data_IF_702957906247
#
_entry.id   IF_702957906247
#
_cell.length_a   1.000
_cell.length_b   1.000
_cell.length_c   1.000
_cell.angle_alpha   90.00
_cell.angle_beta   90.00
_cell.angle_gamma   90.00
#
_symmetry.space_group_name_H-M   'P 1'
#
loop_
_entity.id
_entity.type
_entity.pdbx_description
1 polymer ?
#
# COMPACT_ATOMS: atom_id res chain seq x y z
N UNK A 1 -12.98 -13.54 -10.09
CA UNK A 1 -13.21 -12.75 -11.33
C UNK A 1 -12.24 -12.77 -12.04
N UNK A 2 -12.77 -12.78 -13.43
CA UNK A 2 -11.87 -12.82 -14.38
C UNK A 2 -11.93 -11.10 -14.48
N UNK A 3 -10.52 -10.18 -14.84
CA UNK A 3 -10.43 -8.53 -15.32
C UNK A 3 -10.97 -8.49 -16.94
N UNK A 4 -10.49 -9.38 -17.36
CA UNK A 4 -10.35 -9.19 -18.52
C UNK A 4 -11.91 -8.46 -19.60
N UNK A 5 -11.51 -7.32 -20.35
CA UNK A 5 -12.82 -6.83 -20.71
C UNK A 5 -13.58 -5.97 -19.88
N UNK A 6 -13.27 -5.97 -18.33
CA UNK A 6 -14.12 -5.52 -17.45
C UNK A 6 -13.73 -3.41 -17.17
N UNK A 7 -14.43 -2.72 -17.45
CA UNK A 7 -14.43 -1.28 -16.85
C UNK A 7 -13.76 -1.11 -15.31
N UNK A 8 -12.46 -0.64 -14.85
CA UNK A 8 -12.10 -0.90 -13.41
C UNK A 8 -11.83 0.73 -13.58
N UNK A 9 -11.83 1.34 -12.39
CA UNK A 9 -11.33 2.54 -11.98
C UNK A 9 -10.70 2.46 -10.29
N UNK A 10 -9.51 2.98 -10.70
CA UNK A 10 -8.47 3.11 -9.93
C UNK A 10 -8.17 4.35 -9.67
N UNK A 11 -8.78 4.38 -8.02
CA UNK A 11 -8.21 5.52 -7.15
C UNK A 11 -7.34 5.83 -6.56
N UNK A 12 -5.89 6.50 -6.57
CA UNK A 12 -4.68 6.60 -6.73
C UNK A 12 -3.47 5.94 -7.61
N UNK A 13 -4.08 5.93 -8.79
CA UNK A 13 -3.55 5.30 -9.75
C UNK A 13 -2.33 5.18 -10.31
N UNK A 14 -1.91 6.55 -10.44
CA UNK A 14 -0.49 7.23 -10.04
C UNK A 14 0.57 7.00 -9.22
N UNK A 15 0.20 6.51 -8.14
CA UNK A 15 0.87 6.59 -6.77
C UNK A 15 1.80 5.34 -7.23
N UNK A 16 2.39 4.96 -6.14
CA UNK A 16 3.36 3.99 -6.17
C UNK A 16 2.78 2.49 -6.50
N UNK A 17 2.11 2.29 -5.62
CA UNK A 17 1.14 0.48 -5.77
C UNK A 17 0.25 0.41 -7.08
N UNK A 18 -0.82 1.79 -7.21
CA UNK A 18 -1.97 2.26 -8.10
C UNK A 18 -1.37 1.90 -9.35
N UNK A 19 -0.03 2.30 -9.51
CA UNK A 19 0.35 2.16 -11.33
C UNK A 19 1.32 1.36 -11.54
N UNK A 20 1.66 0.36 -11.06
CA UNK A 20 2.11 -0.67 -11.47
C UNK A 20 1.01 -1.99 -11.23
N UNK A 21 -0.22 -1.61 -10.39
CA UNK A 21 -1.23 -1.97 -10.83
C UNK A 21 -2.35 -1.81 -11.77
N UNK A 22 -1.92 -0.41 -11.96
CA UNK A 22 -2.38 -0.28 -13.96
C UNK A 22 -2.08 -0.90 -14.72
N UNK A 23 -0.70 -0.87 -14.65
CA UNK A 23 0.42 -1.41 -15.88
C UNK A 23 -0.23 -2.76 -15.36
N UNK A 24 -0.49 -3.54 -14.52
CA UNK A 24 -0.91 -4.97 -14.65
C UNK A 24 -2.78 -5.40 -14.96
N UNK A 25 -3.26 -4.42 -14.79
CA UNK A 25 -4.43 -4.64 -15.26
C UNK A 25 -5.06 -4.66 -16.31
N UNK A 26 -4.33 -3.33 -17.21
CA UNK A 26 -4.17 -3.62 -18.65
C UNK A 26 -3.45 -4.80 -19.37
N UNK A 27 -2.31 -5.50 -18.71
CA UNK A 27 -2.13 -6.18 -19.17
C UNK A 27 -2.95 -7.36 -19.12
N UNK A 28 -3.75 -7.90 -18.44
CA UNK A 28 -4.76 -8.63 -18.29
C UNK A 28 -6.01 -8.36 -18.87
N UNK A 29 -5.84 -7.39 -20.05
CA UNK A 29 -7.11 -7.31 -20.87
C UNK A 29 -8.17 -6.38 -20.11
N UNK A 30 -7.85 -5.79 -18.92
CA UNK A 30 -8.67 -4.34 -18.26
C UNK A 30 -9.22 -3.17 -18.85
N UNK A 31 -10.18 -2.44 -19.21
CA UNK A 31 -9.89 -1.26 -19.59
C UNK A 31 -9.82 -0.50 -18.36
N UNK A 32 -9.10 0.52 -18.09
CA UNK A 32 -8.47 1.07 -17.04
C UNK A 32 -8.69 1.91 -17.22
N UNK A 33 -9.84 3.19 -15.93
CA UNK A 33 -9.74 4.72 -15.74
C UNK A 33 -8.92 4.99 -14.13
N UNK A 34 -7.71 5.65 -15.01
CA UNK A 34 -7.27 6.29 -13.28
C UNK A 34 -7.47 7.55 -13.00
N UNK A 35 -7.96 7.53 -11.73
CA UNK A 35 -8.66 9.04 -10.82
C UNK A 35 -7.25 9.25 -9.86
N UNK A 36 -6.54 10.75 -10.05
CA UNK A 36 -5.35 10.90 -9.08
C UNK A 36 -5.02 12.21 -9.23
N UNK A 37 -5.31 12.97 -8.06
CA UNK A 37 -4.98 14.57 -7.83
C UNK A 37 -3.33 14.77 -8.03
N UNK A 38 -2.80 14.08 -8.41
CA UNK A 38 -0.88 14.21 -8.20
C UNK A 38 -0.40 14.91 -7.24
N UNK A 39 -0.83 14.74 -6.44
CA UNK A 39 -0.61 14.90 -5.12
C UNK A 39 1.25 14.20 -4.50
N UNK A 40 0.84 13.11 -4.49
CA UNK A 40 2.12 12.21 -4.72
C UNK A 40 2.15 11.32 -5.48
N UNK A 41 0.91 11.28 -6.34
CA UNK A 41 1.43 10.05 -7.56
C UNK A 41 1.36 10.97 -8.95
N UNK A 42 2.11 10.35 -9.72
CA UNK A 42 3.02 11.28 -10.84
C UNK A 42 2.75 10.35 -12.44
N UNK A 43 2.40 11.19 -13.07
CA UNK A 43 1.94 10.68 -15.07
C UNK A 43 3.23 10.22 -14.96
N UNK A 44 4.67 9.83 -15.04
CA UNK A 44 5.42 9.33 -15.39
C UNK A 44 5.81 7.80 -14.31
N UNK A 45 4.85 8.03 -14.00
CA UNK A 45 5.08 6.38 -13.21
C UNK A 45 4.06 5.80 -14.28
N UNK A 46 2.93 6.17 -15.19
CA UNK A 46 1.78 5.32 -16.04
C UNK A 46 2.51 5.80 -17.64
N UNK A 47 4.36 6.18 -17.47
CA UNK A 47 4.30 6.15 -18.97
C UNK A 47 4.18 5.07 -20.28
N UNK A 48 4.24 3.91 -19.27
CA UNK A 48 4.07 2.78 -20.07
C UNK A 48 2.78 2.13 -20.79
N UNK A 49 1.92 3.25 -19.98
CA UNK A 49 0.19 2.57 -20.69
C UNK A 49 0.08 4.23 -20.90
N UNK A 50 0.27 4.98 -20.99
CA UNK A 50 0.10 6.41 -21.73
C UNK A 50 -0.94 6.39 -22.85
N UNK A 51 -0.37 5.96 -23.77
CA UNK A 51 -0.80 6.01 -24.80
C UNK A 51 -1.68 4.33 -25.51
N UNK A 52 -2.17 3.59 -24.63
CA UNK A 52 -2.89 2.03 -24.60
C UNK A 52 -4.01 2.85 -24.73
N UNK A 53 -4.84 2.08 -26.03
CA UNK A 53 -6.34 2.41 -26.31
C UNK A 53 -7.50 1.79 -24.83
N UNK A 54 -6.61 1.25 -24.13
CA UNK A 54 -8.01 1.17 -23.06
C UNK A 54 -7.59 1.82 -21.58
N UNK A 55 -6.87 2.67 -21.81
CA UNK A 55 -6.28 3.47 -20.71
C UNK A 55 -6.99 5.00 -20.70
N UNK A 56 -7.18 5.37 -19.71
CA UNK A 56 -7.67 6.90 -19.33
C UNK A 56 -7.35 7.26 -17.97
N UNK A 57 -6.77 8.45 -18.29
CA UNK A 57 -6.52 9.72 -17.12
C UNK A 57 -7.43 10.55 -16.86
N UNK A 58 -7.54 10.82 -15.27
CA UNK A 58 -8.43 11.58 -14.96
C UNK A 58 -7.66 11.84 -13.57
N UNK A 59 -7.49 13.75 -14.14
CA UNK A 59 -6.96 14.68 -12.77
C UNK A 59 -8.01 15.14 -11.81
N UNK A 60 -7.92 14.27 -10.98
CA UNK A 60 -8.92 15.07 -9.77
C UNK A 60 -8.75 14.38 -8.23
N UNK A 61 -9.48 15.16 -7.03
CA UNK A 61 -9.32 15.17 -5.61
C UNK A 61 -10.21 13.85 -5.06
N UNK A 62 -9.86 12.85 -4.44
CA UNK A 62 -11.34 11.96 -3.94
C UNK A 62 -12.45 13.31 -3.23
N UNK A 63 -11.75 14.31 -2.56
CA UNK A 63 -12.73 15.32 -2.00
C UNK A 63 -13.54 15.63 -2.74
N UNK A 64 -12.78 15.88 -3.85
CA UNK A 64 -14.34 16.95 -4.64
C UNK A 64 -15.67 15.14 -5.21
N UNK A 65 -16.66 15.70 -4.07
CA UNK A 65 -17.96 14.60 -4.47
C UNK A 65 -18.23 14.69 -5.35
N UNK A 66 -18.25 15.70 -6.51
CA UNK A 66 -19.10 15.75 -7.39
C UNK A 66 -17.91 15.19 -8.79
N UNK A 67 -16.58 15.66 -8.87
CA UNK A 67 -15.78 15.14 -9.58
C UNK A 67 -16.32 13.24 -9.55
N UNK A 68 -15.93 12.88 -8.28
CA UNK A 68 -16.13 11.09 -7.58
C UNK A 68 -17.51 10.91 -8.52
N UNK A 69 -18.88 11.30 -8.10
CA UNK A 69 -20.10 11.11 -8.37
C UNK A 69 -19.99 11.26 -10.06
N UNK A 70 -19.33 11.69 -10.57
CA UNK A 70 -19.37 12.22 -12.26
C UNK A 70 -18.69 10.69 -12.81
N UNK A 71 -17.46 10.28 -12.15
CA UNK A 71 -16.20 9.18 -12.17
C UNK A 71 -16.86 7.92 -12.60
N UNK A 72 -17.32 7.94 -11.11
CA UNK A 72 -17.86 6.27 -10.70
C UNK A 72 -18.60 5.55 -11.74
N UNK A 73 -19.73 6.25 -12.60
CA UNK A 73 -20.88 5.13 -13.17
C UNK A 73 -19.98 4.65 -14.36
N UNK A 74 -20.64 3.30 -14.77
CA UNK A 74 -20.07 2.53 -16.11
C UNK A 74 -19.03 2.02 -15.36
N UNK A 75 -18.13 2.28 -14.34
CA UNK A 75 -16.92 0.86 -13.63
C UNK A 75 -17.73 -0.05 -13.11
N UNK A 76 -17.18 -1.48 -13.22
CA UNK A 76 -17.46 -2.75 -12.96
C UNK A 76 -16.76 -2.95 -11.37
N UNK A 77 -15.66 -2.43 -11.67
CA UNK A 77 -14.72 -2.94 -10.19
C UNK A 77 -14.04 -1.41 -9.73
N UNK A 78 -14.23 -1.38 -8.14
CA UNK A 78 -13.36 0.00 -7.76
C UNK A 78 -11.80 -0.49 -7.23
N UNK A 79 -10.48 0.12 -7.32
CA UNK A 79 -9.65 -0.39 -6.48
C UNK A 79 -9.38 1.25 -5.83
N UNK A 80 -9.73 1.20 -4.54
CA UNK A 80 -9.46 2.31 -4.06
C UNK A 80 -7.79 2.43 -3.51
N UNK A 81 -7.05 3.35 -4.11
CA UNK A 81 -6.03 3.57 -3.52
C UNK A 81 -5.20 4.80 -3.44
N UNK A 82 -6.40 5.93 -3.13
CA UNK A 82 -5.85 6.96 -2.83
C UNK A 82 -6.13 7.05 -1.29
N UNK A 83 -4.73 7.20 -0.95
CA UNK A 83 -5.09 7.76 0.46
C UNK A 83 -4.23 8.71 0.42
N UNK A 84 -3.51 9.67 1.93
CA UNK A 84 -2.13 9.98 2.76
C UNK A 84 -1.67 9.07 3.36
N UNK A 85 -0.80 8.45 2.51
CA UNK A 85 0.04 7.24 3.39
C UNK A 85 1.17 7.41 4.24
N UNK A 86 1.54 8.84 4.11
CA UNK A 86 2.96 9.59 5.16
C UNK A 86 2.38 9.40 6.80
N UNK A 87 2.42 8.66 7.12
CA UNK A 87 2.30 7.91 8.85
C UNK A 87 3.07 9.49 9.42
N UNK A 88 3.93 10.16 9.15
CA UNK A 88 4.94 11.21 10.04
C UNK A 88 3.54 12.47 9.93
N UNK A 89 3.59 12.43 8.84
CA UNK A 89 2.84 14.04 8.56
C UNK A 89 1.20 13.81 9.47
N UNK A 90 0.81 12.75 9.41
CA UNK A 90 -0.43 12.20 9.84
C UNK A 90 -0.57 13.62 11.54
N UNK A 91 0.17 13.33 12.20
CA UNK A 91 0.41 14.39 13.32
C UNK A 91 -0.03 15.94 13.18
N UNK A 92 0.76 16.28 12.61
CA UNK A 92 0.92 17.27 11.91
C UNK A 92 -0.52 17.90 11.23
N UNK A 93 -1.15 16.84 10.24
CA UNK A 93 -2.22 17.67 9.24
C UNK A 93 -3.31 15.88 9.60
N UNK A 94 -3.87 16.16 10.56
CA UNK A 94 -4.80 15.33 10.89
C UNK A 94 -6.22 15.10 10.17
N UNK A 95 -6.41 16.43 10.04
CA UNK A 95 -7.65 16.50 8.81
C UNK A 95 -7.69 16.04 7.31
N UNK A 96 -6.27 16.29 6.80
CA UNK A 96 -6.17 16.03 5.68
C UNK A 96 -6.51 14.37 5.91
N UNK A 97 -6.24 13.53 6.49
CA UNK A 97 -6.59 12.09 6.91
C UNK A 97 -7.77 11.82 6.96
N UNK A 98 -8.44 12.49 7.61
CA UNK A 98 -9.78 12.90 7.67
C UNK A 98 -10.56 12.30 6.35
N UNK A 99 -10.40 13.67 5.76
CA UNK A 99 -10.63 14.09 4.44
C UNK A 99 -10.67 13.42 3.22
N UNK A 100 -9.29 13.09 3.40
CA UNK A 100 -8.43 11.87 1.92
C UNK A 100 -9.44 10.28 2.67
N UNK A 101 -8.57 9.64 3.52
CA UNK A 101 -8.80 8.45 3.80
C UNK A 101 -10.19 8.25 4.02
N UNK A 102 -10.87 8.61 5.19
CA UNK A 102 -12.44 8.37 5.36
C UNK A 102 -13.52 9.06 4.60
N UNK A 103 -13.10 10.26 4.51
CA UNK A 103 -14.68 10.92 3.70
C UNK A 103 -14.38 10.78 1.85
N UNK A 104 -12.92 11.02 1.30
CA UNK A 104 -13.38 10.38 -0.09
C UNK A 104 -13.69 9.23 -0.31
N UNK A 105 -13.11 7.94 0.74
CA UNK A 105 -13.72 6.75 0.51
C UNK A 105 -15.34 6.76 0.47
N UNK A 106 -15.85 7.83 1.40
CA UNK A 106 -17.08 7.62 1.52
C UNK A 106 -18.13 8.22 0.57
N UNK A 107 -17.40 9.12 -0.19
CA UNK A 107 -18.12 9.39 -1.44
C UNK A 107 -18.37 8.40 -2.11
N UNK A 108 -16.74 7.37 -2.63
CA UNK A 108 -16.61 6.30 -3.25
C UNK A 108 -17.67 5.51 -2.97
N UNK A 109 -17.74 5.11 -1.74
CA UNK A 109 -18.61 3.82 -1.74
C UNK A 109 -20.15 4.43 -1.97
N UNK A 110 -20.73 5.47 -1.83
CA UNK A 110 -22.43 5.85 -2.11
C UNK A 110 -22.23 6.05 -3.38
N UNK A 111 -21.09 7.13 -4.41
CA UNK A 111 -21.64 6.47 -5.37
C UNK A 111 -21.61 5.28 -6.12
N UNK A 112 -20.99 4.05 -5.79
CA UNK A 112 -21.20 2.88 -6.07
C UNK A 112 -22.15 2.52 -5.94
N UNK A 113 -23.09 2.52 -4.57
CA UNK A 113 -24.49 2.31 -4.15
C UNK A 113 -25.49 2.76 -4.91
N UNK A 114 -25.25 4.14 -5.36
CA UNK A 114 -26.55 4.93 -6.16
C UNK A 114 -26.38 4.32 -7.65
N UNK A 115 -24.91 3.84 -7.81
CA UNK A 115 -24.74 3.13 -9.66
C UNK A 115 -24.83 1.83 -9.41
N UNK A 116 -25.17 0.74 -8.28
CA UNK A 116 -25.46 -0.80 -8.61
C UNK A 116 -24.02 -1.10 -8.56
N UNK A 117 -22.98 -0.38 -8.83
CA UNK A 117 -21.55 -1.17 -8.62
C UNK A 117 -21.25 -1.82 -7.16
N UNK A 118 -20.64 -2.88 -7.22
CA UNK A 118 -20.50 -3.99 -6.26
C UNK A 118 -19.22 -4.57 -5.52
N UNK A 119 -18.29 -4.41 -6.61
CA UNK A 119 -17.01 -4.41 -5.97
C UNK A 119 -16.11 -3.72 -6.26
N UNK A 120 -15.29 -3.73 -4.57
CA UNK A 120 -14.79 -3.02 -4.16
C UNK A 120 -13.39 -3.87 -3.41
N UNK A 121 -11.85 -3.15 -4.18
CA UNK A 121 -11.00 -3.32 -3.23
C UNK A 121 -10.11 -2.38 -2.43
N UNK A 122 -9.37 -2.59 -1.46
CA UNK A 122 -9.01 -1.47 -0.70
C UNK A 122 -7.90 -1.98 0.34
N UNK A 123 -7.03 -1.41 0.04
CA UNK A 123 -5.55 -1.60 0.59
C UNK A 123 -5.75 -0.73 2.28
N UNK A 124 -5.62 -1.49 3.55
CA UNK A 124 -5.40 -1.59 4.44
C UNK A 124 -4.41 -1.54 5.19
N UNK A 125 -3.98 -1.50 6.14
CA UNK A 125 -2.59 -1.31 6.98
C UNK A 125 -2.21 -2.40 8.15
N UNK A 126 -1.20 -2.76 8.31
CA UNK A 126 -1.04 -3.20 9.65
C UNK A 126 -1.00 -2.31 10.75
N UNK A 127 -1.01 -0.82 10.29
CA UNK A 127 -1.05 -0.03 11.62
C UNK A 127 -2.10 0.34 12.35
N UNK A 128 -3.43 -0.57 11.98
CA UNK A 128 -4.59 -0.62 12.72
C UNK A 128 -4.28 -1.54 14.16
N UNK A 129 -3.59 -2.43 13.89
CA UNK A 129 -3.44 -3.29 15.23
C UNK A 129 -2.43 -2.50 16.30
N UNK A 130 -1.63 -1.58 16.17
CA UNK A 130 -0.65 -0.60 16.91
C UNK A 130 0.20 -1.78 17.34
N UNK A 131 1.27 -1.99 18.10
CA UNK A 131 1.82 -2.40 19.02
C UNK A 131 1.62 -3.96 19.47
N UNK A 132 2.20 -4.98 18.93
CA UNK A 132 1.61 -6.20 18.94
C UNK A 132 2.68 -7.13 20.20
N UNK A 133 2.18 -6.93 20.95
CA UNK A 133 2.55 -7.94 22.04
C UNK A 133 3.20 -9.67 21.67
N UNK A 134 2.77 -10.09 20.88
CA UNK A 134 2.70 -11.50 20.18
C UNK A 134 2.68 -11.56 18.65
N UNK A 135 3.26 -11.01 17.92
CA UNK A 135 3.43 -11.44 16.43
C UNK A 135 3.69 -12.96 16.15
N UNK A 136 3.20 -13.46 15.36
CA UNK A 136 2.26 -12.29 14.48
C UNK A 136 1.27 -12.83 14.57
N UNK A 137 0.39 -11.30 14.25
CA UNK A 137 -0.89 -10.88 14.44
C UNK A 137 -1.83 -11.85 13.20
N UNK A 138 -2.98 -12.47 13.56
CA UNK A 138 -3.94 -13.27 12.60
C UNK A 138 -5.10 -12.42 11.85
N UNK A 139 -5.79 -12.98 10.79
CA UNK A 139 -6.21 -12.29 10.40
C UNK A 139 -7.74 -11.66 11.51
N UNK A 140 -8.09 -12.52 12.97
CA UNK A 140 -9.35 -12.66 13.54
C UNK A 140 -8.32 -11.58 14.85
N UNK A 141 -7.25 -11.10 15.00
CA UNK A 141 -6.46 -10.21 15.82
C UNK A 141 -7.35 -8.99 16.18
N UNK A 142 -7.79 -8.93 17.75
CA UNK A 142 -8.57 -7.58 18.28
C UNK A 142 -8.17 -7.86 19.83
N UNK A 143 -8.44 -6.64 20.42
CA UNK A 143 -8.74 -5.27 20.44
C UNK A 143 -8.24 -4.47 18.67
N UNK A 144 -8.27 -3.50 18.36
CA UNK A 144 -7.41 -3.21 17.04
C UNK A 144 -7.52 -1.65 18.24
N UNK A 145 -6.09 -1.51 18.37
CA UNK A 145 -5.60 -0.10 18.94
C UNK A 145 -4.63 0.52 17.98
N UNK A 146 -5.06 1.34 17.17
CA UNK A 146 -3.97 2.39 15.77
C UNK A 146 -3.31 3.30 17.06
N UNK A 147 -1.82 3.15 16.80
CA UNK A 147 -0.67 4.17 17.44
C UNK A 147 -0.77 5.45 17.01
N UNK A 148 -1.42 5.49 15.78
CA UNK A 148 -1.16 7.14 15.05
C UNK A 148 -2.51 7.27 14.06
N UNK A 149 -2.69 8.30 13.69
CA UNK A 149 -3.90 9.01 12.96
C UNK A 149 -4.16 8.38 11.44
N UNK A 150 -3.30 7.65 10.31
CA UNK A 150 -2.71 6.95 9.85
C UNK A 150 -3.45 5.51 10.05
N UNK A 151 -3.25 4.60 10.43
CA UNK A 151 -3.46 3.26 11.62
C UNK A 151 -5.20 3.69 11.42
N UNK A 152 -5.64 4.80 12.74
CA UNK A 152 -7.03 5.46 12.81
C UNK A 152 -7.73 5.60 11.91
N UNK A 153 -7.51 6.07 10.80
CA UNK A 153 -8.16 6.17 9.65
C UNK A 153 -8.81 4.90 8.70
N UNK A 154 -7.39 4.28 8.64
CA UNK A 154 -7.32 2.83 7.55
C UNK A 154 -9.06 1.85 8.55
N UNK A 155 -8.83 1.93 10.17
CA UNK A 155 -9.51 1.16 10.41
C UNK A 155 -11.06 1.44 10.53
N UNK A 156 -11.07 2.85 10.65
CA UNK A 156 -12.30 3.56 9.86
C UNK A 156 -13.10 2.94 8.79
N UNK A 157 -12.07 3.29 8.00
CA UNK A 157 -12.44 3.22 6.25
C UNK A 157 -12.51 1.37 6.82
N UNK A 158 -11.96 0.40 7.04
CA UNK A 158 -12.51 -1.27 7.05
C UNK A 158 -13.93 -1.06 7.87
N UNK A 159 -13.93 -0.63 9.00
CA UNK A 159 -15.42 0.06 9.15
C UNK A 159 -16.84 0.14 8.51
N UNK A 160 -16.36 0.86 7.78
CA UNK A 160 -17.28 1.63 6.63
C UNK A 160 -17.46 0.78 5.26
N UNK A 161 -16.59 0.60 4.58
CA UNK A 161 -16.39 -1.21 4.19
C UNK A 161 -16.64 -2.34 4.20
N UNK A 162 -17.05 -2.24 5.42
CA UNK A 162 -17.43 -3.93 6.06
C UNK A 162 -19.49 -3.42 6.48
N UNK A 163 -19.41 -2.30 6.60
CA UNK A 163 -20.98 -1.76 6.88
C UNK A 163 -21.82 -1.45 5.56
N UNK A 164 -21.13 -0.99 4.20
CA UNK A 164 -21.39 -0.94 3.02
C UNK A 164 -21.76 -2.34 2.69
N UNK A 165 -20.76 -3.34 2.96
CA UNK A 165 -20.84 -4.58 1.89
C UNK A 165 -21.90 -5.59 2.41
N UNK A 166 -22.31 -5.71 3.93
CA UNK A 166 -23.05 -6.04 4.18
C UNK A 166 -24.60 -5.25 4.43
N UNK A 167 -24.85 -4.48 4.56
CA UNK A 167 -25.90 -3.28 4.15
C UNK A 167 -26.51 -3.46 2.74
N UNK A 168 -25.60 -3.41 1.76
CA UNK A 168 -25.87 -2.93 0.53
C UNK A 168 -25.41 -4.22 -0.54
N UNK A 169 -25.03 -5.16 -0.06
CA UNK A 169 -24.72 -6.38 -0.71
C UNK A 169 -23.45 -6.21 -1.92
N UNK A 170 -22.33 -5.38 -0.89
CA UNK A 170 -20.90 -5.12 -1.90
C UNK A 170 -20.48 -7.09 -1.59
N UNK A 171 -19.18 -6.69 -2.63
CA UNK A 171 -18.08 -7.65 -2.55
C UNK A 171 -17.12 -6.66 -1.93
N UNK A 172 -16.64 -6.45 -1.04
CA UNK A 172 -15.06 -6.01 -0.68
C UNK A 172 -14.20 -6.86 -0.14
N UNK A 173 -13.38 -6.18 -0.88
CA UNK A 173 -11.88 -7.23 -0.63
C UNK A 173 -10.91 -6.22 0.09
N UNK A 174 -10.37 -6.32 1.21
CA UNK A 174 -9.90 -5.61 2.28
C UNK A 174 -8.63 -6.37 2.80
N UNK A 175 -7.15 -5.49 2.10
CA UNK A 175 -6.53 -6.03 2.09
C UNK A 175 -5.61 -5.45 3.60
N UNK A 176 -4.90 -5.77 4.75
CA UNK A 176 -3.72 -5.20 5.47
C UNK A 176 -2.75 -6.21 5.22
N UNK A 177 -1.79 -4.50 4.76
CA UNK A 177 -0.36 -4.47 4.20
C UNK A 177 0.41 -4.23 5.33
N UNK A 178 1.42 -5.56 5.28
CA UNK A 178 3.02 -4.92 5.93
C UNK A 178 3.80 -4.06 5.07
N UNK A 179 4.76 -3.66 4.71
CA UNK A 179 5.67 -2.88 3.90
C UNK A 179 5.61 -3.31 2.91
N UNK A 180 5.09 -2.68 1.81
CA UNK A 180 5.48 -2.79 0.35
C UNK A 180 6.26 -2.15 -0.21
N UNK A 181 7.33 -2.75 -0.68
CA UNK A 181 8.42 -1.96 -1.34
C UNK A 181 8.79 -2.07 -3.00
N UNK A 182 9.18 -1.41 -3.43
CA UNK A 182 9.79 -1.37 -4.97
C UNK A 182 10.18 -0.49 -6.04
N UNK A 183 10.38 -0.10 -7.15
CA UNK A 183 10.49 0.94 -7.74
C UNK A 183 9.05 1.93 -7.85
N UNK A 184 9.50 2.82 -8.15
CA UNK A 184 8.11 4.31 -8.12
C UNK A 184 7.96 4.31 -6.48
N UNK A 185 8.47 4.04 -5.61
CA UNK A 185 7.87 4.38 -3.88
C UNK A 185 9.07 5.66 -3.69
N UNK A 186 8.18 6.50 -2.73
CA UNK A 186 8.65 7.99 -2.89
C UNK A 186 9.11 8.28 -1.12
N UNK A 187 8.70 7.45 -0.36
CA UNK A 187 8.54 7.19 1.17
C UNK A 187 8.90 6.05 2.27
N UNK A 188 9.61 5.82 3.19
CA UNK A 188 9.82 4.52 3.51
C UNK A 188 10.59 3.88 3.51
N UNK A 189 11.39 3.58 4.79
CA UNK A 189 12.78 3.21 5.24
C UNK A 189 13.89 2.46 4.21
N UNK A 190 13.52 1.44 3.35
CA UNK A 190 14.05 1.31 1.90
C UNK A 190 14.38 2.32 0.71
N UNK A 191 13.48 3.52 0.60
CA UNK A 191 13.87 4.41 -0.22
C UNK A 191 14.48 4.99 0.64
N UNK A 192 14.64 6.07 1.92
CA UNK A 192 15.29 6.36 2.64
C UNK A 192 16.68 6.53 2.98
N UNK A 193 16.78 5.09 2.89
CA UNK A 193 18.22 4.77 2.80
C UNK A 193 18.92 4.86 1.86
N UNK A 194 18.16 4.02 0.48
CA UNK A 194 18.94 4.51 -1.05
C UNK A 194 19.17 6.10 -1.03
N UNK A 195 18.32 6.76 -0.79
CA UNK A 195 18.67 8.02 -0.88
C UNK A 195 19.62 9.26 -0.05
N UNK A 196 19.68 8.68 1.29
CA UNK A 196 21.12 9.10 2.27
C UNK A 196 22.11 8.82 1.59
N UNK A 197 22.12 7.30 1.40
CA UNK A 197 23.20 6.48 0.66
C UNK A 197 23.58 7.60 -0.64
N UNK A 198 22.74 7.92 -1.57
CA UNK A 198 23.57 8.50 -2.27
C UNK A 198 23.77 10.09 -2.21
N UNK A 199 23.47 10.58 -1.38
CA UNK A 199 23.74 11.46 -0.86
C UNK A 199 25.43 11.67 -0.26
N UNK A 200 25.51 10.81 0.77
CA UNK A 200 26.70 10.83 1.83
C UNK A 200 26.82 8.74 1.91
N UNK A 201 27.85 8.63 0.96
CA UNK A 201 27.65 7.00 0.66
C UNK A 201 28.35 6.36 1.80
N UNK A 202 29.41 7.29 2.89
CA UNK A 202 29.91 7.34 4.52
C UNK A 202 29.17 7.08 5.21
N UNK A 203 28.42 7.37 5.33
CA UNK A 203 27.55 7.95 6.31
C UNK A 203 26.12 7.11 6.18
N UNK A 204 24.67 6.80 7.34
CA UNK A 204 23.63 6.40 7.34
C UNK A 204 23.23 6.75 8.33
N UNK A 205 22.28 7.60 8.53
CA UNK A 205 21.83 7.67 9.83
C UNK A 205 20.23 6.88 9.91
N UNK A 206 20.42 5.86 11.15
CA UNK A 206 19.01 5.18 11.51
C UNK A 206 18.06 5.61 12.34
N UNK A 207 16.86 5.38 12.42
CA UNK A 207 15.91 6.29 13.44
C UNK A 207 15.65 4.92 14.56
N UNK A 208 15.97 5.30 15.40
CA UNK A 208 15.55 4.25 16.46
C UNK A 208 16.98 4.02 17.39
N UNK A 209 17.11 2.38 17.20
CA UNK A 209 18.48 1.45 17.28
C UNK A 209 18.79 0.43 16.20
N UNK A 210 18.00 0.56 15.57
CA UNK A 210 17.49 -0.58 14.22
C UNK A 210 17.59 -1.62 14.88
N UNK A 211 17.41 -2.21 15.89
CA UNK A 211 16.29 -3.29 16.12
C UNK A 211 15.37 -4.02 15.61
N UNK A 212 14.27 -3.14 15.66
CA UNK A 212 12.79 -2.86 15.55
C UNK A 212 12.92 -3.68 13.80
N UNK A 213 11.82 -4.89 13.56
CA UNK A 213 11.81 -5.56 12.24
C UNK A 213 10.77 -5.06 11.84
N UNK A 214 10.89 -5.48 10.44
CA UNK A 214 9.65 -5.40 9.51
C UNK A 214 9.38 -6.56 8.74
N UNK A 215 8.73 -7.20 7.98
CA UNK A 215 7.93 -7.73 7.43
C UNK A 215 7.99 -6.59 5.79
N UNK A 216 8.63 -7.62 4.90
CA UNK A 216 8.34 -6.62 3.48
C UNK A 216 8.38 -7.68 2.27
N UNK A 217 7.32 -6.80 1.57
CA UNK A 217 6.94 -7.74 0.44
C UNK A 217 7.14 -7.02 -1.30
N UNK A 218 7.55 -7.44 -1.60
CA UNK A 218 8.00 -6.51 -2.99
C UNK A 218 6.42 -6.83 -4.09
N UNK A 219 6.19 -5.48 -4.47
CA UNK A 219 5.02 -4.80 -5.15
C UNK A 219 4.63 -5.65 -5.99
N UNK A 220 5.44 -7.04 -7.06
CA UNK A 220 5.04 -7.63 -7.80
C UNK A 220 4.42 -8.69 -7.06
N UNK A 221 4.92 -9.28 -6.47
CA UNK A 221 4.02 -10.20 -4.97
C UNK A 221 3.18 -9.92 -4.88
N UNK A 222 3.02 -8.12 -4.12
CA UNK A 222 1.04 -7.79 -3.65
C UNK A 222 0.39 -7.67 -4.75
N UNK A 223 0.93 -7.51 -6.10
CA UNK A 223 -0.29 -7.04 -6.83
C UNK A 223 -1.06 -8.66 -7.45
N UNK A 224 -0.02 -9.63 -7.01
CA UNK A 224 -0.29 -10.82 -7.84
C UNK A 224 -0.93 -11.84 -6.34
N UNK A 225 -0.42 -11.32 -5.17
CA UNK A 225 -1.65 -11.90 -3.68
C UNK A 225 -2.62 -11.30 -4.10
N UNK A 226 -2.73 -9.84 -4.29
CA UNK A 226 -4.38 -9.19 -4.36
C UNK A 226 -5.00 -9.99 -5.43
N UNK A 227 -4.65 -10.32 -6.90
CA UNK A 227 -5.70 -10.84 -7.85
C UNK A 227 -5.80 -11.90 -7.89
N UNK A 228 -4.86 -13.02 -6.99
CA UNK A 228 -5.28 -14.28 -6.77
C UNK A 228 -6.15 -14.37 -5.72
N UNK A 229 -6.20 -13.43 -4.16
CA UNK A 229 -7.61 -13.32 -3.62
C UNK A 229 -8.79 -12.65 -3.93
N UNK A 230 -8.82 -12.12 -4.52
CA UNK A 230 -9.76 -11.49 -5.68
C UNK A 230 -10.73 -12.78 -6.75
N UNK A 231 -9.65 -14.26 -6.56
CA UNK A 231 -10.04 -14.89 -7.49
C UNK A 231 -11.10 -15.67 -6.01
N UNK A 232 -10.43 -15.81 -5.22
CA UNK A 232 -11.19 -17.05 -4.38
C UNK A 232 -11.57 -16.94 -3.27
N UNK A 233 -11.87 -14.95 -3.14
CA UNK A 233 -12.78 -14.45 -2.61
C UNK A 233 -14.35 -14.34 -2.98
N UNK A 234 -15.04 -14.84 -1.97
CA UNK A 234 -16.90 -14.86 -2.74
C UNK A 234 -18.00 -14.65 -1.48
N UNK A 235 -17.22 -13.89 -0.25
CA UNK A 235 -17.80 -13.36 0.90
C UNK A 235 -18.02 -11.87 0.67
N UNK A 236 -19.20 -11.25 1.23
CA UNK A 236 -19.72 -9.86 1.07
C UNK A 236 -18.64 -8.87 1.21
N UNK A 237 -18.02 -9.33 2.85
CA UNK A 237 -16.50 -8.74 3.58
C UNK A 237 -15.52 -10.14 3.42
N UNK A 238 -14.61 -9.57 3.06
CA UNK A 238 -13.29 -10.30 2.91
C UNK A 238 -11.96 -9.45 3.23
N UNK A 239 -11.76 -10.18 4.72
CA UNK A 239 -10.39 -9.52 5.61
C UNK A 239 -9.38 -10.57 4.96
N UNK A 240 -8.09 -9.84 3.89
CA UNK A 240 -6.72 -10.39 4.03
C UNK A 240 -5.33 -9.90 3.72
N UNK A 241 -4.81 -10.84 4.66
CA UNK A 241 -3.23 -10.23 5.10
C UNK A 241 -2.33 -10.94 4.27
N UNK A 242 -1.35 -8.90 3.52
CA UNK A 242 -1.07 -9.21 2.28
C UNK A 242 0.61 -9.37 3.32
N UNK A 243 1.46 -9.83 3.50
CA UNK A 243 3.04 -10.13 4.20
C UNK A 243 4.00 -10.88 3.80
N UNK A 244 5.16 -11.02 4.45
CA UNK A 244 5.73 -11.90 4.17
C UNK A 244 6.07 -13.11 5.06
N UNK A 245 6.50 -14.34 5.12
CA UNK A 245 6.69 -15.27 6.25
C UNK A 245 7.99 -15.21 6.84
N UNK A 246 8.52 -13.71 7.16
CA UNK A 246 9.64 -13.67 7.46
C UNK A 246 9.96 -11.95 7.67
N UNK A 247 10.80 -11.56 8.77
CA UNK A 247 11.12 -10.14 8.59
C UNK A 247 12.58 -10.02 8.72
N UNK A 248 13.19 -8.76 8.95
CA UNK A 248 14.55 -7.94 8.68
C UNK A 248 14.84 -7.03 9.27
N UNK A 249 15.36 -6.96 10.17
CA UNK A 249 15.66 -5.60 11.39
C UNK A 249 16.05 -4.46 10.32
N UNK A 250 16.26 -3.22 10.62
CA UNK A 250 16.36 -2.19 9.76
C UNK A 250 18.23 -2.21 9.62
N UNK A 251 18.77 -2.56 10.87
CA UNK A 251 20.05 -2.91 10.65
C UNK A 251 20.34 -3.96 9.59
N UNK A 252 19.92 -4.96 9.65
CA UNK A 252 20.47 -5.94 8.72
C UNK A 252 19.24 -5.17 7.04
N UNK A 253 18.16 -4.60 7.15
CA UNK A 253 18.08 -3.51 5.68
C UNK A 253 18.98 -2.58 5.44
N UNK A 254 19.81 -1.47 6.66
CA UNK A 254 21.00 -0.80 5.75
C UNK A 254 21.63 -1.99 4.96
N UNK A 255 22.48 -3.02 6.03
CA UNK A 255 23.79 -3.65 5.20
C UNK A 255 22.98 -4.42 3.53
N UNK A 256 21.75 -4.57 3.34
CA UNK A 256 21.62 -4.78 2.18
C UNK A 256 21.44 -3.85 1.31
N UNK A 257 21.13 -2.68 1.75
CA UNK A 257 20.82 -1.70 0.91
C UNK A 257 22.76 -0.85 0.63
N UNK A 258 23.37 -1.10 1.36
CA UNK A 258 24.62 -0.62 1.41
C UNK A 258 25.77 -1.68 0.27
N UNK A 259 25.30 -3.23 0.26
CA UNK A 259 25.52 -4.04 -0.41
C UNK A 259 25.26 -4.28 -2.25
N UNK A 260 23.65 -3.94 -2.10
CA UNK A 260 23.14 -2.94 -3.70
C UNK A 260 23.71 -2.32 -4.05
N UNK A 261 24.08 -1.01 -3.20
CA UNK A 261 24.56 0.39 -4.33
C UNK A 261 26.52 0.03 -3.80
N UNK A 262 26.91 -1.31 -3.25
CA UNK A 262 28.49 -1.73 -3.50
C UNK A 262 29.40 -0.55 -2.38
N UNK A 263 28.59 -0.02 -1.36
CA UNK A 263 29.58 0.42 -0.81
C UNK A 263 30.37 -0.28 0.16
N UNK A 264 31.44 0.01 1.00
CA UNK A 264 32.02 -0.41 1.98
C UNK A 264 32.41 1.11 2.93
N UNK A 265 32.14 0.18 4.13
CA UNK A 265 32.62 1.25 5.34
C UNK A 265 31.64 2.22 5.64
N UNK A 266 30.85 1.77 5.05
CA UNK A 266 29.23 2.69 5.84
C UNK A 266 28.97 3.10 7.34
N UNK A 267 29.43 3.66 8.11
CA UNK A 267 29.14 4.07 9.45
C UNK A 267 27.62 4.34 9.83
N UNK A 268 27.11 3.03 10.50
CA UNK A 268 26.02 3.47 11.15
C UNK A 268 25.35 4.08 12.27
N UNK A 269 25.02 5.56 12.07
CA UNK A 269 24.54 6.41 13.06
C UNK A 269 22.81 6.07 13.82
N UNK A 270 23.00 5.56 14.88
CA UNK A 270 21.07 5.18 15.65
C UNK A 270 21.11 6.36 16.50
N UNK A 271 19.77 6.92 16.19
CA UNK A 271 19.28 7.80 17.44
C UNK A 271 19.03 7.05 18.43
N UNK A 272 18.88 6.00 18.67
CA UNK A 272 18.98 5.09 19.78
C UNK A 272 17.25 5.47 20.12
N UNK A 273 16.79 4.58 21.35
CA UNK A 273 15.42 3.85 21.45
C UNK A 273 14.83 2.61 20.48
N UNK A 274 14.01 2.56 21.39
CA UNK A 274 13.59 0.43 20.40
C UNK A 274 12.46 0.90 19.03
N UNK A 275 11.94 2.15 19.04
CA UNK A 275 11.09 2.64 17.99
C UNK A 275 11.77 4.11 16.95
N UNK A 276 11.41 4.03 16.11
CA UNK A 276 12.49 5.59 15.36
C UNK A 276 11.68 6.68 14.96
N UNK A 277 10.42 6.56 15.62
CA UNK A 277 9.61 7.68 15.86
C UNK A 277 8.45 7.76 16.50
N UNK A 278 7.63 8.56 17.36
CA UNK A 278 6.31 8.42 18.00
C UNK A 278 4.95 7.98 17.31
N UNK A 279 4.63 6.45 17.60
CA UNK A 279 3.74 5.73 16.79
C UNK A 279 3.97 5.01 15.92
N UNK A 280 5.10 4.66 15.73
CA UNK A 280 6.13 3.43 15.54
C UNK A 280 5.82 2.75 16.23
N UNK A 281 5.73 0.50 15.82
CA UNK A 281 5.91 -0.01 16.37
C UNK A 281 6.99 -0.54 16.12
N UNK A 282 7.47 -1.63 17.44
CA UNK A 282 8.64 -2.72 17.17
C UNK A 282 8.60 -4.02 16.10
N UNK A 283 7.64 -4.45 15.73
CA UNK A 283 7.18 -4.89 14.69
C UNK A 283 6.11 -4.97 13.75
N UNK A 284 5.89 -5.15 12.90
CA UNK A 284 4.86 -5.21 12.23
C UNK A 284 3.98 -6.75 11.17
N UNK A 285 4.73 -7.75 11.93
CA UNK A 285 4.71 -9.22 11.30
C UNK A 285 3.23 -9.41 11.65
N UNK A 286 2.48 -10.04 10.62
CA UNK A 286 1.25 -10.99 10.71
C UNK A 286 1.16 -12.32 9.94
N UNK A 287 0.30 -12.91 10.23
CA UNK A 287 0.13 -14.60 9.78
C UNK A 287 -0.27 -14.06 8.34
N UNK A 288 -0.37 -15.01 7.21
CA UNK A 288 -0.48 -14.60 6.16
C UNK A 288 -1.95 -16.02 6.05
N UNK A 289 -2.85 -16.54 6.80
CA UNK A 289 -2.77 -18.14 7.13
C UNK A 289 -4.08 -18.21 5.91
N UNK A 290 -4.61 -17.53 5.42
CA UNK A 290 -6.02 -17.50 4.51
C UNK A 290 -5.61 -17.19 3.07
N UNK A 291 -3.58 -16.50 2.49
CA UNK A 291 -3.72 -16.70 1.39
C UNK A 291 -2.66 -18.22 1.39
N UNK A 292 -1.67 -18.68 2.71
CA UNK A 292 -1.17 -19.82 2.57
C UNK A 292 -2.50 -21.05 2.29
N UNK A 293 -3.15 -20.67 3.10
CA UNK A 293 -4.49 -22.29 2.76
C UNK A 293 -5.03 -22.17 1.50
N UNK A 294 -4.82 -21.02 0.97
CA UNK A 294 -5.60 -21.09 -0.83
C UNK A 294 -4.89 -21.60 -1.45
N UNK A 295 -3.52 -21.63 -0.81
CA UNK A 295 -2.10 -22.19 -1.63
C UNK A 295 -0.90 -20.85 -1.91
N UNK A 296 -1.53 -19.60 -1.95
CA UNK A 296 -0.29 -18.76 -2.02
C UNK A 296 0.77 -18.27 -1.24
N UNK A 297 1.85 -17.94 -1.54
CA UNK A 297 3.00 -17.52 -1.00
C UNK A 297 3.79 -16.56 -1.68
N UNK A 298 4.35 -15.44 -1.07
CA UNK A 298 5.42 -14.95 -1.64
C UNK A 298 6.16 -15.66 -2.33
N UNK A 299 7.00 -14.62 -3.20
CA UNK A 299 7.56 -15.60 -4.12
C UNK A 299 9.68 -15.14 -3.56
N UNK A 300 9.23 -14.28 -2.90
CA UNK A 300 10.77 -13.66 -2.04
C UNK A 300 10.32 -13.38 -0.74
N UNK A 301 11.73 -13.89 0.02
CA UNK A 301 12.27 -13.35 1.27
C UNK A 301 11.95 -11.77 1.62
N UNK A 302 12.13 -11.53 2.82
CA UNK A 302 12.02 -9.79 3.19
C UNK A 302 13.43 -9.26 2.68
N UNK A 303 14.35 -9.90 3.09
CA UNK A 303 15.67 -9.81 2.39
C UNK A 303 15.74 -9.63 0.90
N UNK A 304 15.34 -10.61 0.34
CA UNK A 304 15.58 -10.74 -1.41
C UNK A 304 14.20 -9.23 -1.96
N UNK A 305 13.43 -9.33 -1.04
CA UNK A 305 12.58 -8.02 -1.42
C UNK A 305 13.50 -6.82 -1.21
N UNK A 306 13.72 -6.14 -0.01
CA UNK A 306 14.59 -5.23 0.01
C UNK A 306 15.73 -5.42 -0.92
N UNK A 307 16.31 -6.20 -1.53
CA UNK A 307 17.64 -6.57 -2.27
C UNK A 307 16.95 -5.80 -3.87
N UNK A 308 16.38 -6.71 -4.25
CA UNK A 308 15.26 -6.32 -5.78
C UNK A 308 14.94 -4.67 -5.80
N UNK A 309 13.98 -4.21 -4.37
CA UNK A 309 13.82 -2.76 -4.14
C UNK A 309 14.89 -2.18 -4.52
N UNK A 310 15.59 -2.26 -3.37
CA UNK A 310 16.49 -1.04 -3.35
C UNK A 310 17.88 -0.88 -5.08
N UNK A 311 17.48 -2.05 -5.63
CA UNK A 311 18.12 -2.17 -6.66
C UNK A 311 17.75 -1.66 -7.58
N UNK A 312 15.97 -1.65 -7.79
CA UNK A 312 15.31 -0.75 -9.12
C UNK A 312 15.67 1.14 -8.21
N UNK A 313 15.49 0.88 -6.90
CA UNK A 313 15.22 2.83 -6.44
C UNK A 313 16.80 3.39 -6.86
N UNK A 314 18.25 2.48 -6.80
CA UNK A 314 19.59 3.13 -7.03
C UNK A 314 19.54 3.43 -8.53
N UNK A 315 18.67 2.69 -9.41
CA UNK A 315 18.97 3.17 -10.70
C UNK A 315 17.64 4.47 -11.15
N UNK A 316 16.79 4.60 -10.76
CA UNK A 316 15.75 5.71 -10.26
C UNK A 316 16.84 7.07 -9.91
N UNK A 317 16.64 7.94 -10.95
CA UNK A 317 17.38 9.15 -10.53
C UNK A 317 16.79 10.24 -9.53
N UNK A 318 17.82 10.32 -8.25
CA UNK A 318 16.64 10.97 -7.43
C UNK A 318 15.71 12.20 -7.97
N UNK A 319 14.46 12.01 -7.42
CA UNK A 319 13.61 12.67 -8.03
C UNK A 319 13.85 14.07 -7.30
N UNK A 320 12.96 15.17 -7.93
CA UNK A 320 13.63 16.95 -7.79
C UNK A 320 12.67 16.74 -6.62
#
# INVERSE_FOLDING_TARGET
VNLKNKKVLVFGGAGFIGSHLTERLIQEGAAVTVYDNLKTGRTANLAKVWQHPAFRFIEADVCERNKVEATVPGHEVIFHFCDDSDIRSAAEHPDTFVEQNIMGLFYVLESMRRNGIRLILFPSSTTVFGELAHPPASELHGPLTPLNIYGGAKLAAEGLISAWAHTYDFRAVVFRFVGIIGGRMDHGVVHDFVRKLQKDPKRLEILGDGTQSRSFVLVDDCLEAMLFALAKTTKNYNLVHIGNLDQISVNETAEVISQVMKLKGVKLHRAGGKVGWKGDVTSNFIATETLTAWGWKPRRSSREAVFEAASRLALEKARP
#
